data_IF_190550747960
#
_entry.id   IF_190550747960
#
_cell.length_a   1.000
_cell.length_b   1.000
_cell.length_c   1.000
_cell.angle_alpha   90.00
_cell.angle_beta   90.00
_cell.angle_gamma   90.00
#
_symmetry.space_group_name_H-M   'P 1'
#
loop_
_entity.id
_entity.type
_entity.pdbx_description
1 polymer ?
#
# COMPACT_ATOMS: atom_id res chain seq x y z
N UNK A 1 -29.75 -37.18 -38.34
CA UNK A 1 -29.31 -37.03 -39.79
C UNK A 1 -29.61 -35.35 -40.17
N UNK A 2 -28.56 -34.60 -40.43
CA UNK A 2 -27.70 -34.65 -41.06
C UNK A 2 -27.71 -33.38 -42.44
N UNK A 3 -27.52 -32.48 -42.50
CA UNK A 3 -27.37 -31.45 -43.25
C UNK A 3 -26.35 -30.61 -42.75
N UNK A 4 -24.92 -30.45 -42.94
CA UNK A 4 -24.09 -30.45 -44.63
C UNK A 4 -25.16 -29.05 -45.56
N UNK A 5 -24.47 -28.31 -46.02
CA UNK A 5 -23.03 -27.47 -45.76
C UNK A 5 -23.28 -26.80 -46.86
N UNK A 6 -22.19 -25.66 -46.79
CA UNK A 6 -21.90 -24.70 -48.23
C UNK A 6 -23.00 -24.07 -48.70
N UNK A 7 -22.88 -22.31 -48.98
CA UNK A 7 -21.48 -21.61 -49.65
C UNK A 7 -21.90 -20.01 -49.92
N UNK A 8 -21.36 -19.36 -49.24
CA UNK A 8 -21.01 -18.24 -50.22
C UNK A 8 -20.49 -16.80 -49.47
N UNK A 9 -19.34 -16.83 -49.47
CA UNK A 9 -18.32 -15.40 -48.85
C UNK A 9 -19.28 -14.27 -49.59
N UNK A 10 -19.16 -13.40 -48.40
CA UNK A 10 -19.40 -12.26 -49.01
C UNK A 10 -18.04 -11.05 -49.66
N UNK A 11 -18.04 -10.94 -50.32
CA UNK A 11 -16.65 -10.51 -51.20
C UNK A 11 -17.32 -8.86 -51.03
N UNK A 12 -17.24 -7.85 -49.99
CA UNK A 12 -16.79 -6.59 -50.27
C UNK A 12 -16.66 -5.78 -49.00
N UNK A 13 -15.94 -6.09 -48.81
CA UNK A 13 -15.01 -4.91 -47.47
C UNK A 13 -14.36 -3.87 -47.83
N UNK A 14 -14.17 -3.21 -49.30
CA UNK A 14 -13.71 -1.93 -49.41
C UNK A 14 -14.12 -1.42 -50.62
N UNK A 15 -15.48 -0.32 -50.00
CA UNK A 15 -15.62 0.33 -50.33
C UNK A 15 -15.29 2.27 -49.94
N UNK A 16 -14.56 2.38 -50.97
CA UNK A 16 -14.10 3.74 -50.82
C UNK A 16 -15.06 4.99 -50.46
N UNK A 17 -13.93 5.26 -48.85
CA UNK A 17 -14.54 6.76 -48.72
C UNK A 17 -13.80 7.44 -48.51
N UNK A 18 -13.93 8.96 -49.05
CA UNK A 18 -13.13 9.87 -49.29
C UNK A 18 -12.24 10.28 -48.55
N UNK A 19 -10.81 10.58 -48.68
CA UNK A 19 -9.61 10.85 -47.88
C UNK A 19 -10.06 12.66 -47.63
N UNK A 20 -10.77 12.82 -46.34
CA UNK A 20 -10.98 13.92 -45.47
C UNK A 20 -9.85 14.40 -45.22
N UNK A 21 -9.05 15.50 -45.73
CA UNK A 21 -7.88 15.96 -44.84
C UNK A 21 -8.58 16.72 -43.96
N UNK A 22 -8.55 16.03 -42.74
CA UNK A 22 -8.51 16.83 -41.54
C UNK A 22 -7.16 17.74 -41.54
N UNK A 23 -7.80 18.85 -41.86
CA UNK A 23 -6.17 19.83 -41.62
C UNK A 23 -5.55 20.09 -40.12
N UNK A 24 -3.91 20.00 -40.33
CA UNK A 24 -3.80 20.05 -38.73
C UNK A 24 -4.57 20.67 -37.64
N UNK A 25 -4.81 21.79 -38.32
CA UNK A 25 -5.44 22.91 -37.15
C UNK A 25 -7.16 22.12 -36.38
N UNK A 26 -7.69 21.14 -37.50
CA UNK A 26 -8.83 20.76 -36.99
C UNK A 26 -8.62 19.45 -35.89
N UNK A 27 -7.18 19.08 -35.99
CA UNK A 27 -6.13 17.99 -34.56
C UNK A 27 -6.29 18.73 -33.51
N UNK A 28 -5.69 20.13 -33.77
CA UNK A 28 -5.41 20.92 -32.52
C UNK A 28 -6.27 20.98 -32.01
N UNK A 29 -7.16 21.67 -32.52
CA UNK A 29 -8.86 21.85 -31.74
C UNK A 29 -9.41 21.41 -31.14
N UNK A 30 -9.26 19.80 -31.74
CA UNK A 30 -9.95 18.67 -30.72
C UNK A 30 -9.58 18.69 -29.90
N UNK A 31 -8.30 19.05 -30.30
CA UNK A 31 -7.18 18.18 -28.87
C UNK A 31 -6.95 19.45 -27.59
N UNK A 32 -7.08 20.73 -27.88
CA UNK A 32 -7.57 21.30 -27.05
C UNK A 32 -8.93 21.48 -26.54
N UNK A 33 -10.06 21.56 -26.96
CA UNK A 33 -11.34 20.86 -26.87
C UNK A 33 -11.44 19.67 -25.74
N UNK A 34 -10.60 18.93 -26.18
CA UNK A 34 -10.30 17.40 -25.09
C UNK A 34 -10.34 17.81 -24.33
N UNK A 35 -8.63 18.36 -24.13
CA UNK A 35 -7.83 18.87 -22.99
C UNK A 35 -8.90 19.86 -22.13
N UNK A 36 -9.59 20.65 -22.25
CA UNK A 36 -10.45 21.74 -21.66
C UNK A 36 -11.71 20.80 -21.03
N UNK A 37 -12.26 19.46 -21.90
CA UNK A 37 -13.02 18.95 -20.87
C UNK A 37 -12.60 18.09 -20.14
N UNK A 38 -11.28 17.32 -20.19
CA UNK A 38 -10.62 16.67 -18.70
C UNK A 38 -10.72 17.75 -17.82
N UNK A 39 -10.19 18.84 -18.08
CA UNK A 39 -10.13 20.18 -16.88
C UNK A 39 -11.42 20.54 -16.70
N UNK A 40 -12.19 20.44 -17.20
CA UNK A 40 -14.03 20.74 -16.37
C UNK A 40 -14.56 19.34 -15.66
N UNK A 41 -14.08 18.35 -16.28
CA UNK A 41 -14.44 17.08 -15.56
C UNK A 41 -13.42 16.59 -14.63
N UNK A 42 -12.69 17.11 -13.60
CA UNK A 42 -11.15 16.94 -12.89
C UNK A 42 -12.30 16.58 -11.27
N UNK A 43 -12.24 15.54 -11.61
CA UNK A 43 -12.06 14.59 -10.16
C UNK A 43 -10.99 13.60 -10.64
N UNK A 44 -9.60 14.66 -10.05
CA UNK A 44 -8.39 13.70 -10.51
C UNK A 44 -8.61 12.35 -9.53
N UNK A 45 -7.91 11.02 -9.51
CA UNK A 45 -8.48 10.03 -9.22
C UNK A 45 -8.04 10.08 -7.84
N UNK A 46 -8.67 9.59 -6.59
CA UNK A 46 -8.24 10.16 -5.40
C UNK A 46 -7.08 9.77 -4.83
N UNK A 47 -6.20 10.30 -4.45
CA UNK A 47 -4.97 9.77 -3.79
C UNK A 47 -4.77 8.40 -3.58
N UNK A 48 -3.79 7.00 -3.51
CA UNK A 48 -4.23 6.04 -2.65
C UNK A 48 -3.67 6.23 -1.33
N UNK A 49 -4.81 5.57 -0.97
CA UNK A 49 -5.37 5.91 0.74
C UNK A 49 -3.86 4.86 1.60
N UNK A 50 -3.14 5.30 2.80
CA UNK A 50 -2.68 4.35 3.19
C UNK A 50 -2.87 3.34 3.35
N UNK A 51 -3.87 2.31 3.52
CA UNK A 51 -4.13 1.04 3.26
C UNK A 51 -3.84 0.78 2.10
N UNK A 52 -4.09 1.32 0.97
CA UNK A 52 -4.16 0.95 -0.27
C UNK A 52 -2.58 0.53 -0.64
N UNK A 53 -1.32 2.23 0.01
CA UNK A 53 -0.37 1.55 -0.17
C UNK A 53 -0.08 0.27 0.50
N UNK A 54 -0.02 0.27 1.89
CA UNK A 54 0.02 -0.78 2.54
C UNK A 54 0.02 -2.30 2.31
N UNK A 55 -1.03 -2.67 1.39
CA UNK A 55 -1.16 -3.78 0.66
C UNK A 55 0.10 -4.27 -0.35
N UNK A 56 0.91 -3.40 -0.95
CA UNK A 56 2.32 -3.72 -1.76
C UNK A 56 3.31 -3.88 -0.72
N UNK A 57 3.09 -4.04 0.67
CA UNK A 57 4.07 -4.56 1.71
C UNK A 57 4.42 -5.79 1.52
N UNK A 58 5.37 -6.67 1.99
CA UNK A 58 5.24 -8.14 2.01
C UNK A 58 4.83 -8.42 3.53
N UNK A 59 4.35 -9.33 3.84
CA UNK A 59 4.39 -9.76 5.15
C UNK A 59 5.72 -9.86 6.40
N UNK A 60 5.92 -9.81 7.36
CA UNK A 60 6.53 -9.59 8.53
C UNK A 60 7.97 -10.41 7.87
N UNK A 61 9.10 -9.82 7.96
CA UNK A 61 9.95 -10.83 7.34
C UNK A 61 11.09 -11.14 8.80
N UNK A 62 10.54 -10.53 9.68
CA UNK A 62 11.27 -9.85 10.94
C UNK A 62 10.67 -9.76 11.94
N UNK A 63 11.12 -10.31 12.66
CA UNK A 63 10.66 -10.36 14.10
C UNK A 63 11.43 -9.58 15.38
N UNK A 64 10.76 -9.08 16.23
CA UNK A 64 11.14 -8.57 18.05
C UNK A 64 10.45 -9.45 18.93
N UNK A 65 10.93 -9.75 19.77
CA UNK A 65 10.18 -9.70 21.13
C UNK A 65 10.41 -9.31 22.50
N UNK A 66 9.63 -8.39 23.02
CA UNK A 66 9.68 -7.26 23.78
C UNK A 66 9.55 -7.70 25.29
N UNK A 67 8.67 -9.50 25.45
CA UNK A 67 8.75 -10.26 26.58
C UNK A 67 9.25 -9.97 27.30
N UNK A 68 9.09 -9.52 28.93
CA UNK A 68 10.32 -9.31 30.13
C UNK A 68 11.00 -8.37 29.76
N UNK A 69 10.93 -7.22 29.07
CA UNK A 69 12.13 -6.60 29.51
C UNK A 69 11.21 -5.27 29.99
N UNK A 70 12.55 -4.34 30.14
CA UNK A 70 11.58 -2.90 31.06
C UNK A 70 11.54 -2.50 30.26
N UNK A 71 10.38 -1.13 30.49
CA UNK A 71 10.50 0.18 29.47
C UNK A 71 11.66 0.73 28.70
N UNK A 72 12.43 0.97 29.22
CA UNK A 72 13.74 2.01 28.71
C UNK A 72 14.72 0.42 27.77
N UNK A 73 14.45 -0.42 28.65
CA UNK A 73 15.41 -1.51 27.26
C UNK A 73 14.50 -1.90 26.73
N UNK A 74 12.97 -2.08 26.85
CA UNK A 74 12.31 -1.98 25.27
C UNK A 74 12.11 -1.06 24.17
N UNK A 75 11.99 0.14 24.80
CA UNK A 75 12.48 1.60 23.93
C UNK A 75 13.90 1.21 23.27
N UNK A 76 15.12 1.13 23.54
CA UNK A 76 16.07 0.97 23.45
C UNK A 76 16.30 -0.40 22.35
N UNK A 77 15.88 -1.09 22.68
CA UNK A 77 15.53 -2.54 21.99
C UNK A 77 15.14 -2.16 20.63
N UNK A 78 14.19 -1.60 20.36
CA UNK A 78 13.32 -1.22 19.08
C UNK A 78 13.86 -0.21 18.53
N UNK A 79 14.30 0.60 19.18
CA UNK A 79 15.55 1.38 18.19
C UNK A 79 16.19 1.08 17.37
N UNK A 80 17.09 -0.14 18.12
CA UNK A 80 18.57 -0.64 17.89
C UNK A 80 17.98 -1.85 16.43
N UNK A 81 16.54 -2.68 16.57
CA UNK A 81 16.04 -3.61 15.97
C UNK A 81 15.58 -3.06 14.61
N UNK A 82 14.73 -1.39 14.62
CA UNK A 82 14.31 -0.86 13.23
C UNK A 82 15.62 -0.83 12.62
N UNK A 83 16.45 0.48 13.39
CA UNK A 83 17.91 0.74 12.23
C UNK A 83 18.48 -0.64 11.99
N UNK A 84 18.69 -1.53 12.52
CA UNK A 84 19.32 -2.78 11.81
C UNK A 84 18.75 -3.25 10.87
N UNK A 85 17.05 -3.62 10.63
CA UNK A 85 16.52 -4.05 9.63
C UNK A 85 16.18 -3.31 8.72
N UNK A 86 16.56 -1.51 8.81
CA UNK A 86 16.73 -0.81 7.81
C UNK A 86 17.54 -1.11 7.10
N UNK A 87 19.10 -0.89 7.71
CA UNK A 87 20.42 -1.77 7.42
C UNK A 87 20.72 -3.01 6.20
N UNK A 88 19.52 -4.05 6.95
CA UNK A 88 19.09 -4.85 5.86
C UNK A 88 18.26 -4.74 4.67
N UNK A 89 17.76 -3.60 4.69
CA UNK A 89 15.98 -3.33 3.52
C UNK A 89 15.04 -3.70 3.56
N UNK A 90 15.19 -4.72 4.88
CA UNK A 90 13.46 -5.31 5.19
C UNK A 90 12.65 -4.07 4.53
N UNK A 91 11.60 -4.21 4.60
CA UNK A 91 10.28 -3.73 4.44
C UNK A 91 8.98 -3.62 5.21
N UNK A 92 8.88 -5.12 6.04
CA UNK A 92 7.99 -5.53 7.04
C UNK A 92 8.06 -5.92 8.24
N UNK A 93 8.09 -5.51 9.44
CA UNK A 93 8.11 -6.24 10.90
C UNK A 93 7.28 -6.39 11.48
N UNK A 94 7.26 -7.27 12.53
CA UNK A 94 6.53 -7.37 13.63
C UNK A 94 7.51 -7.42 14.91
N UNK A 95 6.59 -6.50 15.65
CA UNK A 95 7.64 -6.53 17.66
C UNK A 95 6.37 -6.96 18.16
N UNK A 96 6.40 -7.57 18.87
CA UNK A 96 5.53 -8.35 19.97
C UNK A 96 6.22 -7.96 21.58
N UNK A 97 4.66 -7.36 22.07
CA UNK A 97 4.96 -6.33 23.34
C UNK A 97 4.73 -7.01 24.41
N UNK A 98 3.79 -8.59 23.89
CA UNK A 98 2.79 -9.61 24.49
C UNK A 98 1.58 -8.77 25.24
N UNK A 99 0.87 -9.76 25.75
CA UNK A 99 -0.34 -9.05 26.17
C UNK A 99 -0.52 -8.53 27.58
N UNK A 100 0.39 -8.82 28.19
CA UNK A 100 0.06 -8.36 29.89
C UNK A 100 -0.69 -9.56 30.80
N UNK A 101 -0.94 -10.28 30.02
CA UNK A 101 -1.74 -11.36 31.06
C UNK A 101 -1.65 -12.20 32.21
N UNK A 102 0.03 -11.73 32.01
CA UNK A 102 0.53 -12.47 33.16
C UNK A 102 1.74 -12.03 33.85
N UNK A 103 1.45 -10.31 34.05
CA UNK A 103 2.03 -9.74 34.76
C UNK A 103 0.95 -8.79 35.94
N UNK A 104 1.45 -9.13 37.26
CA UNK A 104 0.77 -8.45 38.20
C UNK A 104 0.16 -7.37 38.11
N UNK A 105 0.47 -6.44 37.12
CA UNK A 105 0.57 -4.19 36.91
C UNK A 105 0.40 -4.31 35.41
N UNK A 106 -0.26 -3.01 35.01
CA UNK A 106 -0.74 -2.81 34.17
C UNK A 106 0.65 -2.91 32.62
N UNK A 107 0.14 -3.32 31.56
CA UNK A 107 1.12 -3.48 30.35
C UNK A 107 1.88 -2.37 30.26
N UNK A 108 3.41 -2.24 30.64
CA UNK A 108 4.18 -0.72 30.26
C UNK A 108 4.36 -0.89 28.73
N UNK A 109 4.70 -2.00 28.17
CA UNK A 109 5.70 -2.16 27.09
C UNK A 109 4.77 -1.46 25.64
N UNK A 110 3.59 -2.10 25.62
CA UNK A 110 2.31 -1.28 24.48
C UNK A 110 2.80 0.24 24.59
N UNK A 111 2.31 0.88 25.37
CA UNK A 111 2.47 2.47 25.21
C UNK A 111 3.88 2.61 24.77
N UNK A 112 4.98 2.55 25.59
CA UNK A 112 6.70 2.57 25.50
C UNK A 112 6.92 1.98 23.86
N UNK A 113 6.41 1.00 23.30
CA UNK A 113 6.42 0.67 21.73
C UNK A 113 6.03 1.73 20.43
N UNK A 114 4.44 2.15 21.35
CA UNK A 114 3.86 2.40 20.56
C UNK A 114 4.75 4.42 20.27
N UNK A 115 4.87 4.92 21.69
CA UNK A 115 5.99 6.08 21.67
C UNK A 115 6.85 6.01 20.62
N UNK A 116 7.57 4.93 20.98
CA UNK A 116 9.01 4.97 20.37
C UNK A 116 8.68 4.85 18.93
N UNK A 117 7.97 4.35 18.39
CA UNK A 117 7.26 4.01 16.90
C UNK A 117 7.14 5.51 16.46
N UNK A 118 6.28 6.06 16.58
CA UNK A 118 5.45 7.41 16.68
C UNK A 118 7.27 8.07 16.53
N UNK A 119 7.71 8.39 17.43
CA UNK A 119 8.78 9.31 17.12
C UNK A 119 9.69 9.02 15.91
N UNK A 120 9.97 7.66 15.81
CA UNK A 120 10.41 6.90 14.65
C UNK A 120 10.05 6.78 12.97
N UNK A 121 8.36 7.36 13.51
CA UNK A 121 7.72 7.97 12.19
C UNK A 121 8.04 9.52 11.80
N UNK A 122 8.08 10.03 12.85
CA UNK A 122 8.28 11.50 12.81
C UNK A 122 9.41 11.91 12.32
N UNK A 123 11.04 11.03 12.19
CA UNK A 123 11.74 11.24 12.20
C UNK A 123 12.05 10.78 10.64
N UNK A 124 11.03 9.68 9.90
CA UNK A 124 10.53 9.35 8.35
C UNK A 124 11.80 7.96 8.41
N UNK A 125 12.29 7.50 9.71
CA UNK A 125 12.60 6.33 9.77
C UNK A 125 11.86 4.73 9.83
N UNK A 126 10.67 5.13 9.87
CA UNK A 126 9.49 4.13 9.43
C UNK A 126 8.11 4.94 8.70
N UNK A 127 7.73 4.56 8.08
CA UNK A 127 6.97 4.85 6.95
C UNK A 127 5.49 4.68 8.03
N UNK A 128 5.21 3.79 8.31
CA UNK A 128 4.14 3.51 9.35
C UNK A 128 3.98 2.13 10.06
N UNK A 129 2.75 2.46 11.07
CA UNK A 129 2.72 1.04 11.77
C UNK A 129 1.57 0.94 12.28
N UNK A 130 1.24 -0.23 12.61
CA UNK A 130 -0.43 -0.48 13.13
C UNK A 130 -0.21 -1.85 13.88
N UNK A 131 -1.56 -1.87 14.69
CA UNK A 131 -1.46 -2.88 15.77
C UNK A 131 -2.24 -4.34 14.80
N UNK A 132 -1.52 -5.48 14.81
CA UNK A 132 -1.71 -6.88 14.17
C UNK A 132 -3.17 -7.02 14.44
N UNK A 133 -4.19 -7.52 13.46
CA UNK A 133 -5.41 -7.62 14.06
C UNK A 133 -5.45 -8.93 14.57
N UNK A 134 -6.38 -9.60 15.41
CA UNK A 134 -6.91 -10.58 15.91
C UNK A 134 -8.44 -11.02 15.66
N UNK A 135 -8.87 -11.83 15.87
CA UNK A 135 -10.12 -12.45 16.00
C UNK A 135 -11.33 -11.85 16.84
N UNK A 136 -10.15 -11.55 18.29
CA UNK A 136 -10.75 -10.45 19.21
C UNK A 136 -10.01 -9.78 19.89
N UNK A 137 -9.95 -8.82 19.21
CA UNK A 137 -9.35 -6.97 20.08
C UNK A 137 -7.51 -7.09 19.43
N UNK A 138 -7.34 -6.67 19.88
CA UNK A 138 -5.84 -6.08 19.53
C UNK A 138 -4.56 -7.30 19.81
N UNK A 139 -4.10 -7.81 18.63
CA UNK A 139 -3.07 -8.44 18.92
C UNK A 139 -1.42 -8.14 19.80
N UNK A 140 -1.12 -9.01 20.40
CA UNK A 140 -0.05 -8.12 21.53
C UNK A 140 1.31 -8.07 20.17
N UNK A 141 1.51 -7.32 19.31
CA UNK A 141 2.24 -7.36 18.50
C UNK A 141 2.00 -6.06 18.01
N UNK A 142 2.41 -5.60 16.93
CA UNK A 142 2.78 -4.49 16.21
C UNK A 142 3.00 -4.47 14.89
N UNK A 143 2.72 -4.54 13.66
CA UNK A 143 2.90 -4.29 12.46
C UNK A 143 3.88 -3.20 12.14
N UNK A 144 5.63 -3.18 11.58
CA UNK A 144 5.70 -1.82 11.04
C UNK A 144 6.20 -1.95 9.83
N UNK A 145 6.13 -0.93 8.80
CA UNK A 145 6.31 -0.96 7.83
C UNK A 145 7.84 0.40 7.82
N UNK A 146 8.93 -0.15 7.01
CA UNK A 146 9.87 0.79 6.97
C UNK A 146 9.90 1.13 5.50
N UNK A 147 10.47 2.63 4.62
CA UNK A 147 10.38 3.38 3.65
C UNK A 147 10.55 2.53 2.98
#
# INVERSE_FOLDING_TARGET
MSNRKNDLANPNIFSQSATSKKGFGSLVDQYLDDLENVAKSEKLPPKPTLEQKLRRYPPPQEELDLHGLTAPEAEKAVKRFITHCRELRLATLRIITGKGLHSQGEPVLPPVTEAALATLQAEQKIAAFRWEKKRQGRGGALIVYLP
#
